data_IF_765334182199
#
_entry.id   IF_765334182199
#
_cell.length_a   1.000
_cell.length_b   1.000
_cell.length_c   1.000
_cell.angle_alpha   90.00
_cell.angle_beta   90.00
_cell.angle_gamma   90.00
#
_symmetry.space_group_name_H-M   'P 1'
#
loop_
_entity.id
_entity.type
_entity.pdbx_description
1 polymer ?
#
# COMPACT_ATOMS: atom_id res chain seq x y z
N UNK A 1 38.72 -67.41 -83.05
CA UNK A 1 38.60 -68.48 -82.20
C UNK A 1 37.08 -67.87 -81.74
N UNK A 2 35.60 -68.93 -81.87
CA UNK A 2 35.03 -68.64 -80.33
C UNK A 2 34.09 -67.41 -80.40
N UNK A 3 33.18 -66.72 -80.71
CA UNK A 3 31.55 -67.29 -80.97
C UNK A 3 30.95 -66.99 -79.94
N UNK A 4 29.82 -66.47 -79.75
CA UNK A 4 28.38 -66.84 -78.73
C UNK A 4 28.27 -65.66 -78.14
N UNK A 5 26.90 -64.70 -78.50
CA UNK A 5 25.63 -65.22 -78.62
C UNK A 5 24.76 -65.09 -77.01
N UNK A 6 23.42 -64.95 -76.74
CA UNK A 6 22.69 -64.37 -75.79
C UNK A 6 22.52 -65.28 -75.31
N UNK A 7 22.09 -64.90 -73.54
CA UNK A 7 20.86 -64.31 -73.20
C UNK A 7 20.61 -63.68 -71.52
N UNK A 8 19.62 -63.38 -71.49
CA UNK A 8 18.97 -62.60 -70.61
C UNK A 8 19.25 -63.39 -68.95
N UNK A 9 19.37 -62.04 -67.42
CA UNK A 9 17.93 -62.58 -66.68
C UNK A 9 18.51 -61.23 -65.86
N UNK A 10 17.23 -60.87 -65.37
CA UNK A 10 16.45 -60.09 -64.59
C UNK A 10 17.10 -60.18 -62.95
N UNK A 11 17.31 -58.76 -62.45
CA UNK A 11 16.79 -58.65 -60.85
C UNK A 11 16.45 -57.21 -60.36
N UNK A 12 14.96 -56.77 -60.07
CA UNK A 12 14.65 -55.95 -59.66
C UNK A 12 15.13 -56.13 -57.85
N UNK A 13 15.70 -55.06 -57.23
CA UNK A 13 15.15 -54.91 -55.97
C UNK A 13 15.60 -54.04 -55.60
N UNK A 14 14.55 -53.46 -54.43
CA UNK A 14 14.74 -52.44 -53.12
C UNK A 14 14.84 -50.74 -53.67
N UNK A 15 13.66 -49.91 -53.45
CA UNK A 15 13.93 -48.56 -53.48
C UNK A 15 12.35 -48.26 -52.60
N UNK A 16 12.41 -49.41 -51.74
CA UNK A 16 11.36 -48.95 -50.49
C UNK A 16 11.84 -47.44 -49.19
N UNK A 17 12.21 -46.68 -49.99
CA UNK A 17 12.41 -45.40 -49.14
C UNK A 17 11.47 -45.12 -48.63
N UNK A 18 11.02 -44.73 -47.08
CA UNK A 18 10.05 -44.16 -46.33
C UNK A 18 9.32 -42.95 -46.36
N UNK A 19 8.91 -42.76 -47.29
CA UNK A 19 7.55 -41.69 -47.89
C UNK A 19 7.26 -40.87 -46.78
N UNK A 20 7.72 -40.21 -45.49
CA UNK A 20 7.26 -39.40 -44.42
C UNK A 20 6.22 -38.63 -45.54
N UNK A 21 5.23 -38.79 -44.95
CA UNK A 21 4.12 -37.85 -45.91
C UNK A 21 4.21 -36.26 -45.93
N UNK A 22 4.35 -35.28 -46.00
CA UNK A 22 4.64 -33.78 -46.41
C UNK A 22 3.93 -33.68 -45.16
N UNK A 23 2.31 -33.65 -44.91
CA UNK A 23 1.32 -33.75 -44.22
C UNK A 23 2.10 -33.83 -42.67
N UNK A 24 3.34 -34.77 -42.27
CA UNK A 24 3.45 -35.03 -40.76
C UNK A 24 4.59 -34.10 -40.44
N UNK A 25 5.32 -33.60 -42.11
CA UNK A 25 6.13 -32.27 -41.72
C UNK A 25 6.14 -30.42 -41.30
N UNK A 26 4.69 -30.39 -42.00
CA UNK A 26 3.77 -29.55 -41.86
C UNK A 26 3.68 -29.22 -40.08
N UNK A 27 2.80 -30.51 -39.55
CA UNK A 27 2.04 -30.80 -38.06
C UNK A 27 3.35 -29.99 -37.04
N UNK A 28 4.91 -30.76 -37.31
CA UNK A 28 6.09 -30.87 -36.90
C UNK A 28 6.45 -29.71 -36.71
N UNK A 29 6.20 -28.78 -37.59
CA UNK A 29 6.54 -27.34 -37.83
C UNK A 29 5.46 -26.56 -36.77
N UNK A 30 4.37 -26.56 -37.01
CA UNK A 30 3.54 -26.21 -36.13
C UNK A 30 3.95 -26.02 -34.80
N UNK A 31 3.63 -27.46 -34.29
CA UNK A 31 4.12 -28.22 -33.30
C UNK A 31 5.42 -27.10 -31.93
N UNK A 32 6.56 -27.03 -33.10
CA UNK A 32 7.87 -26.95 -32.70
C UNK A 32 7.02 -24.81 -32.49
N UNK A 33 6.67 -24.35 -32.86
CA UNK A 33 6.33 -23.00 -32.83
C UNK A 33 5.03 -22.94 -32.10
N UNK A 34 4.47 -23.44 -31.93
CA UNK A 34 3.28 -23.40 -30.74
C UNK A 34 4.22 -23.60 -29.12
N UNK A 35 4.99 -24.59 -29.63
CA UNK A 35 5.79 -24.35 -27.82
C UNK A 35 6.77 -23.65 -27.75
N UNK A 36 7.76 -23.09 -28.98
CA UNK A 36 8.59 -21.61 -28.78
C UNK A 36 7.60 -20.75 -28.66
N UNK A 37 6.25 -20.60 -29.10
CA UNK A 37 5.54 -19.50 -28.76
C UNK A 37 5.05 -19.69 -27.20
N UNK A 38 4.66 -20.42 -26.91
CA UNK A 38 4.24 -20.93 -25.25
C UNK A 38 5.73 -20.59 -24.39
N UNK A 39 6.62 -21.33 -24.84
CA UNK A 39 8.11 -20.62 -23.51
C UNK A 39 8.06 -19.07 -23.94
N UNK A 40 7.76 -18.47 -25.12
CA UNK A 40 8.17 -17.18 -24.91
C UNK A 40 6.95 -16.41 -23.59
N UNK A 41 5.56 -17.11 -24.15
CA UNK A 41 4.59 -16.22 -23.38
C UNK A 41 4.86 -16.59 -21.75
N UNK A 42 5.40 -18.26 -21.53
CA UNK A 42 6.04 -18.08 -20.08
C UNK A 42 7.02 -17.28 -19.75
N UNK A 43 8.14 -17.06 -20.56
CA UNK A 43 9.36 -16.15 -20.29
C UNK A 43 8.72 -14.53 -19.87
N UNK A 44 7.98 -14.19 -20.54
CA UNK A 44 7.67 -12.99 -20.52
C UNK A 44 6.54 -12.71 -19.15
N UNK A 45 5.99 -14.03 -19.05
CA UNK A 45 4.97 -13.77 -17.48
C UNK A 45 6.36 -14.21 -16.02
N UNK A 46 7.26 -14.36 -17.00
CA UNK A 46 7.75 -14.77 -15.34
C UNK A 46 9.23 -13.53 -15.15
N UNK A 47 8.58 -12.15 -16.03
CA UNK A 47 9.10 -11.05 -16.04
C UNK A 47 8.67 -10.31 -15.18
N UNK A 48 7.39 -10.57 -14.63
CA UNK A 48 6.31 -9.48 -14.37
C UNK A 48 5.98 -10.43 -12.52
N UNK A 49 7.14 -10.97 -12.50
CA UNK A 49 6.69 -12.07 -10.98
C UNK A 49 8.06 -11.57 -10.34
N UNK A 50 8.67 -10.84 -10.41
CA UNK A 50 9.76 -9.94 -9.06
C UNK A 50 8.81 -9.19 -8.23
N UNK A 51 8.35 -10.22 -6.76
CA UNK A 51 7.78 -9.43 -5.83
C UNK A 51 8.45 -8.22 -5.56
N UNK A 52 8.23 -7.10 -6.06
CA UNK A 52 8.88 -5.57 -5.41
C UNK A 52 9.02 -6.07 -4.23
N UNK A 53 10.70 -5.49 -3.73
CA UNK A 53 10.92 -5.41 -1.95
C UNK A 53 10.06 -4.82 -1.64
N UNK A 54 9.25 -4.91 -0.50
CA UNK A 54 8.54 -4.21 -0.06
C UNK A 54 9.27 -3.26 0.90
N UNK A 55 10.17 -2.47 0.37
CA UNK A 55 10.76 -1.41 1.78
C UNK A 55 10.36 -0.24 2.29
N UNK A 56 9.18 -0.66 2.67
CA UNK A 56 8.42 -0.49 3.83
C UNK A 56 8.68 0.13 5.07
N UNK A 57 9.16 1.11 5.68
CA UNK A 57 9.93 0.65 6.84
C UNK A 57 9.00 0.30 7.99
N UNK A 58 9.42 -0.58 8.84
CA UNK A 58 8.96 -0.98 10.38
C UNK A 58 9.32 -0.10 11.64
N UNK A 59 8.13 0.39 12.19
CA UNK A 59 9.03 0.97 13.66
C UNK A 59 8.19 0.58 14.69
N UNK A 60 8.90 0.17 15.76
CA UNK A 60 8.27 -0.27 17.33
C UNK A 60 7.73 0.83 17.99
N UNK A 61 6.54 0.80 18.32
CA UNK A 61 6.50 1.66 19.38
C UNK A 61 5.98 1.38 20.96
N UNK A 62 5.20 1.87 21.96
CA UNK A 62 5.44 1.19 22.90
C UNK A 62 3.56 0.76 22.93
N UNK A 63 3.12 0.65 21.78
CA UNK A 63 1.91 -0.49 21.45
C UNK A 63 1.53 -1.54 20.84
N UNK A 64 2.50 -1.42 20.00
CA UNK A 64 3.34 -2.26 18.87
C UNK A 64 4.07 -1.73 17.51
N UNK A 65 4.14 -2.82 16.58
CA UNK A 65 5.07 -2.52 15.52
C UNK A 65 4.01 -1.95 14.72
N UNK A 66 4.52 -0.46 14.16
CA UNK A 66 3.91 0.12 12.36
C UNK A 66 4.73 -0.35 11.00
N UNK A 67 4.04 -0.39 10.32
CA UNK A 67 4.29 -0.46 8.61
C UNK A 67 4.07 0.77 8.18
N UNK A 68 4.85 1.62 8.06
CA UNK A 68 4.79 3.16 7.04
C UNK A 68 5.34 3.25 5.58
N UNK A 69 5.60 4.51 4.99
CA UNK A 69 5.75 4.46 4.00
C UNK A 69 7.20 5.54 3.79
N UNK A 70 7.97 5.25 2.60
CA UNK A 70 9.05 5.98 2.25
C UNK A 70 8.86 6.41 1.12
N UNK A 71 9.22 7.64 0.79
CA UNK A 71 9.04 8.59 -0.80
C UNK A 71 9.42 9.81 -0.74
N UNK A 72 9.64 10.31 -1.78
CA UNK A 72 10.14 11.52 -2.32
C UNK A 72 9.36 12.63 -2.43
N UNK A 73 9.23 13.68 -1.27
CA UNK A 73 8.53 14.64 -1.96
C UNK A 73 8.64 15.44 -3.21
N UNK A 74 7.48 15.50 -3.94
CA UNK A 74 7.44 16.10 -4.84
C UNK A 74 7.51 17.65 -4.70
N UNK A 75 7.14 18.36 -3.71
CA UNK A 75 7.54 19.45 -4.28
C UNK A 75 8.94 19.87 -3.30
N UNK A 76 9.38 19.02 -2.43
CA UNK A 76 10.74 19.44 -1.86
C UNK A 76 11.59 18.93 -2.07
N UNK A 77 11.46 17.73 -3.00
CA UNK A 77 12.91 16.95 -3.36
C UNK A 77 13.10 15.62 -2.67
N UNK A 78 12.72 16.19 -1.21
CA UNK A 78 13.45 14.89 -0.29
C UNK A 78 12.81 14.00 0.56
N UNK A 79 13.30 13.01 0.76
CA UNK A 79 12.83 11.89 1.28
C UNK A 79 12.24 12.23 2.36
N UNK A 80 10.79 11.56 2.82
CA UNK A 80 10.16 11.50 3.73
C UNK A 80 9.81 10.26 4.22
N UNK A 81 10.10 9.78 5.27
CA UNK A 81 9.05 8.33 6.15
C UNK A 81 7.88 9.13 6.80
N UNK A 82 6.64 8.27 6.05
CA UNK A 82 5.37 8.34 7.12
C UNK A 82 4.56 7.46 7.67
N UNK A 83 4.34 7.12 8.72
CA UNK A 83 3.18 6.44 9.32
C UNK A 83 1.75 6.84 9.74
N UNK A 84 0.90 6.62 8.59
CA UNK A 84 -0.11 7.59 8.87
C UNK A 84 -1.47 6.74 9.41
N UNK A 85 -2.64 6.98 10.07
CA UNK A 85 -3.64 6.21 10.69
C UNK A 85 -3.12 5.29 11.58
N UNK A 86 -2.20 5.79 12.76
CA UNK A 86 -1.78 5.37 13.44
C UNK A 86 -2.90 5.55 14.81
N UNK A 87 -3.81 4.60 15.78
CA UNK A 87 -4.67 5.05 16.39
C UNK A 87 -4.12 5.24 17.98
N UNK A 88 -4.58 6.47 18.46
CA UNK A 88 -4.15 6.85 19.47
C UNK A 88 -5.01 7.10 20.82
N UNK A 89 -6.64 6.43 20.25
CA UNK A 89 -7.47 6.00 21.05
C UNK A 89 -8.42 4.79 20.96
N UNK A 90 -9.36 4.23 21.67
CA UNK A 90 -9.79 3.02 21.30
C UNK A 90 -11.26 4.13 20.28
N UNK A 91 -11.65 3.24 19.50
CA UNK A 91 -13.34 3.76 18.77
C UNK A 91 -13.77 4.11 19.54
N UNK A 92 -14.08 5.20 19.30
CA UNK A 92 -15.51 6.01 20.00
C UNK A 92 -16.97 5.27 19.88
N UNK A 93 -16.89 4.35 19.65
CA UNK A 93 -18.16 3.80 18.84
C UNK A 93 -18.87 3.23 20.40
N UNK A 94 -20.40 3.29 19.91
CA UNK A 94 -21.21 2.77 21.13
C UNK A 94 -21.48 3.36 22.46
N UNK A 95 -21.16 2.54 23.30
CA UNK A 95 -20.73 3.21 24.36
C UNK A 95 -20.10 3.95 25.10
N UNK A 96 -19.10 4.56 23.79
CA UNK A 96 -18.14 5.70 23.98
C UNK A 96 -18.54 6.90 23.33
N UNK A 97 -19.53 7.14 22.41
CA UNK A 97 -19.91 8.15 21.67
C UNK A 97 -19.76 9.40 22.54
N UNK A 98 -19.87 9.82 23.19
CA UNK A 98 -20.03 11.20 23.42
C UNK A 98 -18.95 11.33 25.04
N UNK A 99 -17.94 10.15 25.49
CA UNK A 99 -17.40 10.33 26.33
C UNK A 99 -16.15 10.65 26.01
N UNK A 100 -15.11 10.62 27.30
CA UNK A 100 -13.57 10.85 26.95
C UNK A 100 -12.80 9.90 26.39
N UNK A 101 -12.00 9.90 25.64
CA UNK A 101 -11.44 8.63 24.80
C UNK A 101 -10.83 8.08 25.49
N UNK A 102 -11.10 6.69 25.29
CA UNK A 102 -10.16 5.55 26.41
C UNK A 102 -9.06 5.13 25.19
N UNK A 103 -7.56 4.86 26.36
CA UNK A 103 -6.38 4.18 25.16
C UNK A 103 -6.65 3.19 24.39
N UNK A 104 -6.04 2.79 23.14
CA UNK A 104 -6.23 1.80 22.29
C UNK A 104 -5.24 0.89 22.94
N UNK A 105 -6.28 -0.18 22.50
CA UNK A 105 -6.05 -1.75 23.13
C UNK A 105 -3.88 -1.74 22.18
N UNK A 106 -3.25 -2.63 23.13
CA UNK A 106 -1.76 -2.96 22.22
C UNK A 106 -2.24 -3.61 20.98
N UNK A 107 -1.22 -4.53 19.77
CA UNK A 107 -1.47 -5.28 19.22
C UNK A 107 0.31 -5.99 18.92
N UNK A 108 0.09 -6.90 18.85
CA UNK A 108 1.68 -7.83 18.51
C UNK A 108 2.07 -7.87 16.78
N UNK A 109 0.97 -7.89 16.00
CA UNK A 109 0.73 -8.01 14.77
C UNK A 109 1.31 -6.12 13.89
N UNK A 110 2.31 -6.42 13.00
CA UNK A 110 2.39 -5.13 12.46
C UNK A 110 1.48 -4.77 12.07
N UNK A 111 0.83 -3.08 11.77
CA UNK A 111 -0.64 -2.72 11.70
C UNK A 111 0.10 -1.86 10.64
N UNK A 112 -0.33 -1.85 9.43
CA UNK A 112 -0.48 -0.69 7.93
C UNK A 112 -1.20 0.15 8.66
N UNK A 113 0.12 1.22 8.50
CA UNK A 113 0.14 2.75 8.77
C UNK A 113 0.33 3.87 6.84
N UNK A 114 0.29 2.52 6.18
CA UNK A 114 0.83 3.57 4.75
C UNK A 114 -0.06 4.57 4.71
N UNK A 115 -1.10 4.58 4.68
CA UNK A 115 -2.63 5.47 4.79
C UNK A 115 -3.08 6.50 5.62
N UNK A 116 -3.79 7.24 5.00
CA UNK A 116 -4.67 7.89 6.69
C UNK A 116 -5.71 7.20 6.79
N UNK A 117 -5.72 7.28 8.35
CA UNK A 117 -7.33 6.69 9.10
C UNK A 117 -8.63 7.31 7.95
N UNK A 118 -9.37 7.48 8.92
CA UNK A 118 -10.63 7.93 8.42
C UNK A 118 -10.47 9.31 8.84
N UNK A 119 -11.22 10.32 8.62
CA UNK A 119 -11.66 11.49 9.23
C UNK A 119 -13.06 11.96 9.84
N UNK A 120 -12.98 12.73 10.95
CA UNK A 120 -14.34 12.39 11.83
C UNK A 120 -15.75 13.02 11.25
N UNK A 121 -16.50 12.46 11.41
CA UNK A 121 -17.85 12.54 11.05
C UNK A 121 -17.98 14.52 10.31
N UNK A 122 -18.48 14.97 9.73
CA UNK A 122 -18.46 16.18 9.04
C UNK A 122 -19.08 16.66 8.05
N UNK A 123 -19.44 17.41 7.39
CA UNK A 123 -20.13 17.78 6.05
C UNK A 123 -19.12 19.13 6.18
N UNK A 124 -19.33 19.18 4.86
CA UNK A 124 -18.77 20.64 3.79
C UNK A 124 -19.19 21.49 4.23
N UNK A 125 -18.86 22.85 3.66
CA UNK A 125 -19.33 24.03 4.28
C UNK A 125 -21.01 24.23 3.97
N UNK A 126 -21.43 24.07 2.88
CA UNK A 126 -23.20 23.74 2.36
C UNK A 126 -23.95 22.75 3.09
N UNK A 127 -23.23 21.63 4.44
CA UNK A 127 -23.53 20.96 4.53
C UNK A 127 -24.29 19.98 4.12
N UNK A 128 -23.54 19.31 3.24
CA UNK A 128 -23.11 17.64 2.31
C UNK A 128 -22.34 17.27 2.32
N UNK A 129 -21.83 16.06 2.90
CA UNK A 129 -21.20 15.09 2.83
C UNK A 129 -20.44 15.23 1.62
N UNK A 130 -19.12 15.33 1.73
CA UNK A 130 -17.92 15.57 1.30
C UNK A 130 -17.50 14.11 0.44
N UNK A 131 -17.92 13.61 -0.57
CA UNK A 131 -17.04 12.73 -1.27
C UNK A 131 -16.11 12.42 -1.33
N UNK A 132 -14.85 13.65 -1.42
CA UNK A 132 -13.73 13.10 -1.19
C UNK A 132 -13.43 12.40 0.19
N UNK A 133 -13.74 12.82 1.02
CA UNK A 133 -13.24 12.06 2.42
C UNK A 133 -14.16 11.23 2.99
N UNK A 134 -12.92 10.09 3.31
CA UNK A 134 -13.91 8.93 3.92
C UNK A 134 -14.10 9.41 5.87
N UNK A 135 -15.16 9.22 5.84
CA UNK A 135 -15.48 9.72 7.06
C UNK A 135 -15.87 8.78 7.54
N UNK A 136 -16.07 8.46 9.34
CA UNK A 136 -16.55 7.35 10.23
C UNK A 136 -16.16 7.69 11.69
N UNK A 137 -16.90 7.60 12.52
CA UNK A 137 -16.88 7.42 14.61
C UNK A 137 -15.19 7.04 14.45
N UNK A 138 -15.05 5.63 14.42
CA UNK A 138 -13.47 5.60 14.31
C UNK A 138 -12.69 6.24 13.36
N UNK A 139 -11.96 7.32 14.04
CA UNK A 139 -11.28 8.35 13.42
C UNK A 139 -10.43 8.71 14.38
N UNK A 140 -9.84 8.43 15.42
CA UNK A 140 -9.15 9.10 16.56
C UNK A 140 -7.74 8.53 15.81
N UNK A 141 -7.38 8.67 14.93
CA UNK A 141 -5.94 8.78 14.34
C UNK A 141 -4.97 10.04 14.31
N UNK A 142 -3.69 9.11 14.52
CA UNK A 142 -2.56 10.69 14.57
C UNK A 142 -1.63 10.28 13.07
N UNK A 143 -0.50 10.47 12.24
CA UNK A 143 0.06 10.60 11.38
C UNK A 143 1.36 10.99 12.08
N UNK A 144 2.46 10.88 11.73
CA UNK A 144 3.90 10.98 11.87
C UNK A 144 4.45 11.23 10.88
N UNK A 145 5.59 12.24 10.41
CA UNK A 145 6.36 12.17 9.29
C UNK A 145 7.77 12.31 9.76
N UNK A 146 8.42 12.67 9.11
CA UNK A 146 10.12 12.23 9.51
C UNK A 146 11.35 12.04 8.49
N UNK A 147 12.04 13.47 8.32
CA UNK A 147 13.06 13.10 7.84
C UNK A 147 14.34 11.94 7.54
N UNK A 148 14.00 11.05 8.87
CA UNK A 148 15.29 10.25 8.76
C UNK A 148 13.99 9.08 9.67
N UNK A 149 14.73 7.63 9.41
CA UNK A 149 14.71 6.47 10.74
C UNK A 149 16.27 6.35 11.23
N UNK A 150 16.03 6.54 12.55
CA UNK A 150 17.52 6.26 13.18
C UNK A 150 17.18 5.36 14.14
N UNK A 151 17.62 4.08 14.09
CA UNK A 151 17.75 3.30 15.28
C UNK A 151 18.88 3.87 16.27
N UNK A 152 17.98 4.74 16.80
CA UNK A 152 18.89 5.50 17.82
C UNK A 152 19.28 4.48 19.32
N UNK A 153 20.41 4.38 19.87
CA UNK A 153 20.80 3.94 20.87
C UNK A 153 22.45 4.86 20.60
N UNK A 154 22.83 5.75 21.54
CA UNK A 154 22.12 6.35 22.66
C UNK A 154 21.27 7.84 21.86
N UNK A 155 20.69 8.55 23.07
CA UNK A 155 19.91 9.95 22.20
C UNK A 155 20.07 10.99 21.86
N UNK A 156 21.73 10.68 21.41
CA UNK A 156 22.20 11.90 20.68
C UNK A 156 21.47 12.32 18.95
N UNK A 157 21.16 13.30 19.07
CA UNK A 157 20.45 13.41 17.49
C UNK A 157 19.02 13.29 17.38
N UNK A 158 18.15 13.62 18.60
CA UNK A 158 16.68 13.49 18.38
C UNK A 158 16.14 14.64 17.43
N UNK A 159 15.54 14.84 17.11
CA UNK A 159 14.53 15.96 15.88
C UNK A 159 13.69 16.85 17.26
N UNK A 160 13.54 18.01 16.78
CA UNK A 160 12.51 18.62 17.45
C UNK A 160 11.38 17.79 16.61
N UNK A 161 9.75 17.93 17.65
CA UNK A 161 8.22 17.47 17.46
C UNK A 161 7.63 18.49 17.37
N UNK A 162 7.16 18.82 16.32
CA UNK A 162 5.76 19.71 16.01
C UNK A 162 4.48 18.97 15.85
N UNK A 163 3.72 19.30 16.97
CA UNK A 163 2.64 18.84 16.74
C UNK A 163 1.65 19.24 16.22
N UNK A 164 0.71 19.15 14.91
CA UNK A 164 0.03 20.43 14.63
C UNK A 164 -2.20 19.74 14.52
N UNK A 165 -2.63 20.55 15.66
CA UNK A 165 -3.63 20.40 15.63
C UNK A 165 -4.69 21.50 14.44
N UNK A 166 -5.42 20.39 13.89
CA UNK A 166 -6.05 20.78 12.32
C UNK A 166 -7.16 22.19 13.12
N UNK A 167 -7.61 23.60 12.32
CA UNK A 167 -8.90 24.19 12.74
C UNK A 167 -10.20 23.76 12.27
N UNK A 168 -10.53 24.64 11.85
CA UNK A 168 -12.26 24.25 11.46
C UNK A 168 -13.74 24.35 12.00
N UNK A 169 -13.33 25.72 13.17
CA UNK A 169 -14.45 25.66 14.28
C UNK A 169 -14.89 24.75 15.07
N UNK A 170 -14.37 23.74 15.45
CA UNK A 170 -14.62 22.21 15.91
C UNK A 170 -15.67 21.61 15.03
N UNK A 171 -16.12 21.83 13.89
CA UNK A 171 -16.38 20.94 13.18
C UNK A 171 -16.84 20.33 11.87
N UNK A 172 -15.74 20.52 11.45
CA UNK A 172 -14.64 20.17 10.10
C UNK A 172 -13.34 20.19 10.34
N UNK A 173 -12.70 19.84 9.50
CA UNK A 173 -10.92 19.37 9.30
C UNK A 173 -10.56 18.33 9.69
N UNK A 174 -9.29 17.91 9.17
CA UNK A 174 -8.69 16.29 9.14
C UNK A 174 -7.20 16.63 9.54
N UNK A 175 -6.01 15.98 10.07
CA UNK A 175 -4.84 15.67 10.59
C UNK A 175 -4.56 14.90 9.35
N UNK A 176 -5.41 14.68 7.81
CA UNK A 176 -4.83 14.02 6.90
C UNK A 176 -3.88 14.45 6.20
N UNK A 177 -2.90 13.37 5.13
CA UNK A 177 -1.68 14.62 4.48
C UNK A 177 -2.51 15.47 3.24
N UNK A 178 -3.36 15.58 2.91
CA UNK A 178 -3.63 16.33 1.91
C UNK A 178 -4.16 17.47 2.15
N UNK A 179 -4.91 17.68 4.24
CA UNK A 179 -5.17 18.66 4.48
C UNK A 179 -3.94 19.28 5.53
N UNK A 180 -3.44 18.72 5.58
CA UNK A 180 -1.88 19.17 6.49
C UNK A 180 -0.70 18.45 5.94
N UNK A 181 -0.50 18.91 5.08
CA UNK A 181 0.89 18.41 4.29
C UNK A 181 2.20 18.68 5.00
N UNK A 182 3.39 18.17 5.30
CA UNK A 182 4.28 17.93 6.32
C UNK A 182 5.37 18.59 5.63
N UNK A 183 5.75 18.54 4.21
CA UNK A 183 6.85 18.13 3.55
C UNK A 183 8.00 19.57 3.47
N UNK A 184 7.52 20.81 3.70
CA UNK A 184 8.11 21.63 3.43
C UNK A 184 8.73 21.49 5.42
N UNK A 185 7.99 21.18 6.37
CA UNK A 185 8.53 21.52 8.00
C UNK A 185 9.36 20.05 7.94
N UNK A 186 9.10 18.67 7.39
CA UNK A 186 9.77 17.55 7.44
C UNK A 186 11.28 17.85 6.68
N UNK A 187 11.24 18.97 5.74
CA UNK A 187 12.39 19.23 4.79
C UNK A 187 13.67 20.18 6.07
N UNK A 188 12.75 20.71 6.33
CA UNK A 188 13.43 21.38 7.57
C UNK A 188 14.02 20.86 8.47
N UNK A 189 13.74 19.16 8.55
CA UNK A 189 14.75 18.65 9.86
C UNK A 189 14.11 18.24 10.88
N UNK A 190 12.16 18.38 11.17
CA UNK A 190 11.53 18.17 12.01
C UNK A 190 10.64 17.29 12.17
N UNK A 191 10.29 16.41 12.45
CA UNK A 191 9.07 15.17 12.89
C UNK A 191 8.06 15.83 12.91
N UNK A 192 7.31 16.00 12.04
CA UNK A 192 5.75 16.54 12.31
C UNK A 192 4.50 15.53 12.54
N UNK A 193 3.63 15.83 13.53
CA UNK A 193 2.83 15.05 13.93
C UNK A 193 1.58 15.90 13.73
N UNK A 194 0.55 15.04 12.85
CA UNK A 194 -0.76 15.41 12.56
C UNK A 194 -1.89 14.50 13.51
N UNK A 195 -3.12 15.06 13.81
CA UNK A 195 -4.24 14.03 14.27
C UNK A 195 -5.28 14.21 13.81
N UNK A 196 -6.68 13.84 14.05
CA UNK A 196 -7.75 13.74 14.29
C UNK A 196 -8.07 13.61 15.72
N UNK A 197 -9.18 14.90 15.64
CA UNK A 197 -10.28 15.08 17.09
C UNK A 197 -11.51 15.13 16.48
N UNK A 198 -12.66 14.38 17.71
CA UNK A 198 -13.97 14.26 17.74
C UNK A 198 -14.70 15.90 16.84
N UNK A 199 -15.41 16.04 15.77
CA UNK A 199 -15.63 17.24 15.21
C UNK A 199 -17.38 17.13 16.05
N UNK A 200 -18.30 18.32 15.68
CA UNK A 200 -18.98 18.93 15.88
C UNK A 200 -20.19 18.05 17.45
N UNK A 201 -21.23 17.62 17.52
CA UNK A 201 -22.00 17.12 18.39
C UNK A 201 -20.99 16.04 19.50
N UNK A 202 -20.20 14.92 18.44
CA UNK A 202 -19.72 13.75 18.55
C UNK A 202 -18.39 14.43 19.55
N UNK A 203 -18.17 15.79 19.27
CA UNK A 203 -16.52 16.09 20.25
C UNK A 203 -17.20 17.10 21.39
N UNK A 204 -18.16 17.34 21.19
CA UNK A 204 -18.52 18.71 21.79
C UNK A 204 -19.78 18.88 22.40
N UNK A 205 -20.61 17.70 22.62
CA UNK A 205 -22.08 18.00 23.48
C UNK A 205 -22.06 17.76 24.69
N UNK A 206 -22.26 18.70 25.19
CA UNK A 206 -22.80 18.38 26.68
C UNK A 206 -23.88 18.53 27.45
N UNK A 207 -24.12 17.59 28.49
CA UNK A 207 -25.57 17.46 28.77
C UNK A 207 -25.41 17.64 30.02
N UNK A 208 -24.13 17.79 30.59
CA UNK A 208 -24.11 17.39 32.20
C UNK A 208 -24.56 16.51 32.77
N UNK A 209 -24.38 15.11 32.37
CA UNK A 209 -24.18 13.78 32.50
C UNK A 209 -23.04 13.38 32.47
N UNK A 210 -22.52 12.39 33.20
CA UNK A 210 -21.35 11.11 32.87
C UNK A 210 -21.17 10.33 31.81
N UNK A 211 -22.03 10.73 30.64
CA UNK A 211 -21.67 10.00 29.70
C UNK A 211 -21.55 11.17 28.92
N UNK A 212 -22.26 12.34 28.76
CA UNK A 212 -21.32 13.49 27.91
C UNK A 212 -21.06 14.69 28.42
N UNK A 213 -20.21 14.55 29.14
CA UNK A 213 -19.99 16.09 30.20
C UNK A 213 -19.38 16.90 29.25
N UNK A 214 -18.93 16.99 28.12
CA UNK A 214 -18.69 17.66 27.36
C UNK A 214 -17.04 17.98 26.71
N UNK A 215 -16.41 18.46 25.91
CA UNK A 215 -15.12 18.54 25.35
C UNK A 215 -14.48 17.76 24.86
N UNK A 216 -15.28 16.39 24.65
CA UNK A 216 -14.98 14.84 24.50
C UNK A 216 -13.83 14.96 23.12
N UNK A 217 -13.63 16.20 22.50
CA UNK A 217 -12.71 16.34 21.63
C UNK A 217 -11.60 16.82 21.70
N UNK A 218 -11.18 17.81 23.24
CA UNK A 218 -9.82 18.34 23.53
C UNK A 218 -9.03 17.35 24.55
#
# INVERSE_FOLDING_TARGET
>A
KLSHYHSSHSTAALSSLCFIPERAFIRMELLVISIVFSLILLSVTSQELELAEDDSPVVQTSLGPVQGLKFVSPWTKKEIYSFRGIPYAAPPLGGLRFKDPEPPGKWSTVKNCKEDGNSCPQVDFFGLPDSNLKTDEDCLYINVYTPEIKNIKPVSGLLPVMVWVHGGGFFAGSGSYNESGPDFLVAGGVVVVTLNYRLGALGFLSLDIPGAPGNAGM
#
